data_IF_601121081649
#
_entry.id   IF_601121081649
#
_cell.length_a   1.000
_cell.length_b   1.000
_cell.length_c   1.000
_cell.angle_alpha   90.00
_cell.angle_beta   90.00
_cell.angle_gamma   90.00
#
_symmetry.space_group_name_H-M   'P 1'
#
loop_
_entity.id
_entity.type
_entity.pdbx_description
1 polymer ?
#
# COMPACT_ATOMS: atom_id res chain seq x y z
N UNK A 1 8.19 12.18 -13.93
CA UNK A 1 7.86 12.34 -15.06
C UNK A 1 6.88 11.22 -15.75
N UNK A 2 6.13 11.25 -17.00
CA UNK A 2 4.44 10.39 -17.04
C UNK A 2 5.45 9.52 -18.00
N UNK A 3 5.38 8.53 -18.19
CA UNK A 3 5.36 7.55 -19.40
C UNK A 3 4.16 6.70 -20.17
N UNK A 4 3.90 6.48 -21.68
CA UNK A 4 2.99 5.62 -21.67
C UNK A 4 3.53 4.32 -21.68
N UNK A 5 2.89 3.29 -20.93
CA UNK A 5 3.00 1.75 -20.88
C UNK A 5 1.39 1.35 -21.89
N UNK A 6 2.07 0.77 -22.84
CA UNK A 6 0.94 -0.41 -23.83
C UNK A 6 0.86 -1.78 -23.51
N UNK A 7 -0.17 -2.23 -22.95
CA UNK A 7 -0.39 -3.16 -22.75
C UNK A 7 -1.01 -4.62 -23.50
N UNK A 8 -1.01 -5.44 -23.75
CA UNK A 8 -1.53 -6.21 -24.21
C UNK A 8 -2.67 -6.97 -23.27
N UNK A 9 -3.93 -7.04 -23.46
CA UNK A 9 -4.91 -7.32 -22.59
C UNK A 9 -5.90 -7.81 -23.11
N UNK A 10 -6.78 -9.17 -23.06
CA UNK A 10 -7.99 -9.56 -23.47
C UNK A 10 -8.86 -8.37 -23.55
N UNK A 11 -9.98 -8.42 -24.10
CA UNK A 11 -10.79 -7.18 -24.34
C UNK A 11 -12.04 -7.59 -23.27
N UNK A 12 -12.35 -8.78 -22.92
CA UNK A 12 -13.14 -8.30 -22.05
C UNK A 12 -12.42 -8.09 -20.90
N UNK A 13 -11.82 -8.47 -20.44
CA UNK A 13 -11.08 -7.84 -18.98
C UNK A 13 -10.96 -6.60 -19.55
N UNK A 14 -10.45 -5.83 -20.32
CA UNK A 14 -10.26 -4.80 -20.11
C UNK A 14 -12.23 -3.83 -20.13
N UNK A 15 -13.45 -4.61 -20.16
CA UNK A 15 -14.10 -3.69 -20.31
C UNK A 15 -14.80 -3.70 -19.13
N UNK A 16 -14.63 -4.91 -18.50
CA UNK A 16 -14.67 -5.32 -16.44
C UNK A 16 -13.93 -4.15 -15.74
N UNK A 17 -12.83 -4.22 -16.17
CA UNK A 17 -11.67 -3.34 -15.32
C UNK A 17 -12.26 -1.81 -15.57
N UNK A 18 -12.51 -1.11 -16.86
CA UNK A 18 -13.06 0.32 -16.99
C UNK A 18 -14.35 0.19 -16.15
N UNK A 19 -15.16 -0.82 -15.78
CA UNK A 19 -17.13 -0.22 -15.13
C UNK A 19 -16.43 -0.64 -14.00
N UNK A 20 -15.16 -1.43 -12.92
CA UNK A 20 -14.81 -1.46 -12.22
C UNK A 20 -14.43 0.36 -11.54
N UNK A 21 -13.23 0.23 -12.45
CA UNK A 21 -12.28 1.94 -12.08
C UNK A 21 -13.93 2.68 -12.46
N UNK A 22 -14.40 3.07 -13.21
CA UNK A 22 -16.02 3.98 -13.12
C UNK A 22 -16.46 3.86 -11.73
N UNK A 23 -16.86 2.97 -10.97
CA UNK A 23 -17.52 2.87 -9.97
C UNK A 23 -17.00 3.04 -8.60
N UNK A 24 -15.33 2.81 -8.79
CA UNK A 24 -14.66 3.49 -7.57
C UNK A 24 -14.18 4.76 -8.45
N UNK A 25 -14.55 5.95 -8.93
CA UNK A 25 -14.11 7.05 -9.43
C UNK A 25 -13.07 7.15 -9.80
N UNK A 26 -12.17 6.23 -10.23
CA UNK A 26 -10.71 6.07 -10.84
C UNK A 26 -10.65 5.98 -12.05
N UNK A 27 -9.50 5.94 -12.50
CA UNK A 27 -9.05 6.11 -13.98
C UNK A 27 -8.75 4.30 -14.04
N UNK A 28 -8.41 3.70 -15.07
CA UNK A 28 -7.80 2.33 -15.13
C UNK A 28 -6.23 2.37 -15.17
N UNK A 29 -5.89 3.51 -15.70
CA UNK A 29 -4.08 3.34 -15.77
C UNK A 29 -3.96 3.68 -13.93
N UNK A 30 -4.55 4.92 -13.12
CA UNK A 30 -4.36 4.89 -11.90
C UNK A 30 -4.81 4.02 -11.37
N UNK A 31 -5.82 2.74 -11.51
CA UNK A 31 -5.64 1.44 -10.93
C UNK A 31 -4.23 0.57 -11.17
N UNK A 32 -3.89 0.53 -12.62
CA UNK A 32 -2.83 -0.29 -12.47
C UNK A 32 -1.26 0.49 -12.23
N UNK A 33 -1.38 2.01 -12.29
CA UNK A 33 -0.74 2.16 -11.18
C UNK A 33 0.16 2.20 -10.05
N UNK A 34 -1.26 2.19 -9.30
CA UNK A 34 -1.16 1.68 -8.08
C UNK A 34 -1.14 0.39 -7.76
N UNK A 35 -1.54 -0.99 -8.51
CA UNK A 35 -0.74 -1.83 -8.41
C UNK A 35 0.44 -2.03 -8.35
N UNK A 36 1.28 -1.53 -9.55
CA UNK A 36 2.62 -2.00 -9.41
C UNK A 36 3.24 -0.89 -9.15
N UNK A 37 2.62 -0.23 -8.17
CA UNK A 37 3.26 0.36 -6.75
C UNK A 37 3.35 -0.54 -5.70
N UNK A 38 2.41 -1.06 -5.45
CA UNK A 38 2.17 -2.12 -4.28
C UNK A 38 3.06 -3.03 -4.56
N UNK A 39 3.35 -3.77 -5.50
CA UNK A 39 4.08 -4.88 -5.68
C UNK A 39 5.01 -4.75 -5.88
N UNK A 40 5.66 -3.29 -6.32
CA UNK A 40 7.06 -2.65 -5.90
C UNK A 40 7.68 -2.08 -4.80
N UNK A 41 6.75 -2.39 -4.55
CA UNK A 41 6.75 -1.33 -2.83
C UNK A 41 8.62 -2.20 -2.07
N UNK A 42 8.93 -3.10 -2.07
CA UNK A 42 9.02 -3.72 -1.03
C UNK A 42 11.08 -3.70 -2.35
N UNK A 43 10.98 -3.45 -3.41
CA UNK A 43 11.88 -3.37 -4.30
C UNK A 43 12.08 -1.43 -4.17
N UNK A 44 11.90 -0.70 -3.60
CA UNK A 44 11.71 0.64 -3.28
C UNK A 44 12.36 1.15 -1.71
N UNK A 45 12.76 1.45 -1.76
CA UNK A 45 13.60 1.89 -0.15
C UNK A 45 12.57 3.02 -0.07
N UNK A 46 11.53 3.36 0.69
CA UNK A 46 10.56 3.97 1.00
C UNK A 46 11.44 5.42 1.61
N UNK A 47 11.26 6.75 0.94
CA UNK A 47 12.08 7.82 0.93
C UNK A 47 11.14 8.29 1.80
N UNK A 48 11.72 9.16 3.17
CA UNK A 48 11.04 9.60 4.15
C UNK A 48 10.20 10.98 3.25
N UNK A 49 10.66 11.28 1.91
CA UNK A 49 9.58 12.41 1.05
C UNK A 49 8.37 11.71 0.58
N UNK A 50 8.10 10.83 0.82
CA UNK A 50 6.90 9.61 0.01
C UNK A 50 6.16 9.03 1.09
N UNK A 51 5.95 9.43 2.20
CA UNK A 51 5.56 9.42 3.25
C UNK A 51 4.36 10.61 3.45
N UNK A 52 3.47 10.01 3.49
CA UNK A 52 2.15 11.02 3.69
C UNK A 52 2.44 11.26 5.14
N UNK A 53 1.90 13.29 5.21
CA UNK A 53 2.03 14.33 5.59
C UNK A 53 1.56 13.53 7.71
N UNK A 54 1.14 12.48 7.58
CA UNK A 54 0.55 11.49 8.60
C UNK A 54 1.28 10.96 9.13
N UNK A 55 1.57 9.89 8.25
CA UNK A 55 2.93 8.96 8.89
C UNK A 55 3.79 9.43 9.03
N UNK A 56 4.48 10.92 8.38
CA UNK A 56 5.67 11.03 8.44
C UNK A 56 5.68 11.91 9.91
N UNK A 57 4.33 12.17 10.49
CA UNK A 57 4.56 12.93 12.00
C UNK A 57 4.88 11.54 12.96
N UNK A 58 4.07 10.33 12.27
CA UNK A 58 4.15 9.40 13.94
C UNK A 58 5.56 8.64 13.71
N UNK A 59 6.05 8.98 12.37
CA UNK A 59 7.40 7.98 12.35
C UNK A 59 8.41 8.40 13.03
N UNK A 60 9.12 7.99 14.11
CA UNK A 60 10.05 8.21 14.78
C UNK A 60 9.58 8.46 16.73
N UNK A 61 7.99 8.77 16.26
CA UNK A 61 7.82 9.18 17.89
C UNK A 61 7.92 7.99 18.64
N UNK A 62 8.20 6.44 18.00
CA UNK A 62 8.65 5.83 18.87
C UNK A 62 9.93 5.35 19.09
N UNK A 63 10.43 5.19 19.88
CA UNK A 63 11.78 4.48 20.42
C UNK A 63 11.48 3.12 20.79
N UNK A 64 12.07 2.26 19.88
CA UNK A 64 11.91 0.87 20.10
C UNK A 64 13.34 0.33 20.33
N UNK A 65 14.11 -0.77 21.47
CA UNK A 65 14.58 -1.37 21.82
C UNK A 65 14.74 -2.16 20.93
N UNK A 66 16.24 -2.67 20.36
CA UNK A 66 17.34 -3.80 19.40
C UNK A 66 16.31 -4.64 19.49
N UNK A 67 16.13 -5.46 20.22
CA UNK A 67 15.48 -6.61 21.23
C UNK A 67 13.63 -6.55 21.08
N UNK A 68 12.85 -5.86 19.74
CA UNK A 68 11.79 -5.78 20.44
C UNK A 68 11.07 -6.91 19.15
N UNK A 69 10.41 -7.63 19.71
CA UNK A 69 9.78 -8.14 18.93
C UNK A 69 7.99 -7.43 18.35
N UNK A 70 7.69 -7.14 17.48
CA UNK A 70 6.56 -6.68 16.80
C UNK A 70 5.43 -7.76 17.32
N UNK A 71 5.80 -9.12 17.01
CA UNK A 71 4.83 -9.74 16.94
C UNK A 71 3.99 -10.44 18.00
N UNK A 72 5.23 -10.13 18.93
CA UNK A 72 5.10 -11.01 20.78
C UNK A 72 3.96 -9.78 20.91
N UNK A 73 4.44 -8.34 20.74
CA UNK A 73 3.84 -7.67 22.06
C UNK A 73 2.43 -7.38 21.32
N UNK A 74 2.12 -7.26 19.61
CA UNK A 74 1.00 -6.86 18.51
C UNK A 74 -0.23 -8.51 19.26
N UNK A 75 0.57 -9.72 19.77
CA UNK A 75 -0.15 -10.75 20.09
C UNK A 75 -0.69 -10.74 21.68
N UNK A 76 -0.27 -10.31 22.72
CA UNK A 76 -0.34 -9.92 23.71
C UNK A 76 -1.02 -8.78 23.84
N UNK A 77 -0.96 -7.80 23.30
CA UNK A 77 -1.67 -6.59 23.41
C UNK A 77 -3.55 -6.89 22.87
N UNK A 78 -3.54 -7.91 21.82
CA UNK A 78 -4.87 -8.59 21.22
C UNK A 78 -5.49 -9.83 22.23
N UNK A 79 -4.50 -10.36 22.94
CA UNK A 79 -5.41 -11.22 24.14
C UNK A 79 -5.66 -10.23 25.03
N UNK A 80 -4.96 -9.20 25.53
CA UNK A 80 -5.73 -8.68 26.93
C UNK A 80 -7.05 -7.82 26.41
N UNK A 81 -6.95 -7.29 24.78
CA UNK A 81 -8.23 -6.51 24.45
C UNK A 81 -9.08 -7.41 24.43
N UNK A 82 -9.24 -8.57 24.07
CA UNK A 82 -10.29 -9.87 23.60
C UNK A 82 -10.22 -10.81 24.27
N UNK A 83 -9.18 -10.57 25.44
CA UNK A 83 -9.71 -11.47 26.86
C UNK A 83 -9.00 -13.57 26.10
N UNK A 84 -8.11 -13.58 25.10
CA UNK A 84 -8.05 -15.10 24.31
C UNK A 84 -7.12 -15.23 25.50
#
# INVERSE_FOLDING_TARGET
MNTKLTLTIEKEVIKTAKEYAKEKGQSLSGLVENYFKLITSDRREIQPEQLSPRIKRLRGIMTIDDDFDYKEVLTEELSKKYGI
#
